data_IF_241486796866
#
_entry.id   IF_241486796866
#
_cell.length_a   1.000
_cell.length_b   1.000
_cell.length_c   1.000
_cell.angle_alpha   90.00
_cell.angle_beta   90.00
_cell.angle_gamma   90.00
#
_symmetry.space_group_name_H-M   'P 1'
#
loop_
_entity.id
_entity.type
_entity.pdbx_description
1 polymer ?
#
# COMPACT_ATOMS: atom_id res chain seq x y z
N UNK A 1 21.15 9.51 -15.74
CA UNK A 1 20.45 8.88 -14.92
C UNK A 1 19.38 8.38 -15.31
N UNK A 2 18.74 7.16 -15.48
CA UNK A 2 17.42 7.19 -15.33
C UNK A 2 16.72 7.17 -13.32
N UNK A 3 16.58 8.42 -12.75
CA UNK A 3 15.45 7.98 -11.78
C UNK A 3 15.12 6.81 -11.56
N UNK A 4 15.56 5.67 -11.11
CA UNK A 4 14.79 4.79 -10.54
C UNK A 4 13.29 5.55 -10.33
N UNK A 5 12.38 4.79 -10.65
CA UNK A 5 10.77 5.43 -9.98
C UNK A 5 10.93 3.60 -9.21
N UNK A 6 11.45 4.46 -7.68
CA UNK A 6 11.24 3.67 -6.46
C UNK A 6 9.72 3.33 -6.58
N UNK A 7 9.62 2.02 -6.36
CA UNK A 7 7.65 1.32 -7.04
C UNK A 7 7.36 1.42 -5.62
N UNK A 8 6.39 2.53 -5.67
CA UNK A 8 5.86 2.96 -4.03
C UNK A 8 4.18 2.46 -4.31
N UNK A 9 4.77 1.88 -2.59
CA UNK A 9 3.40 1.04 -2.81
C UNK A 9 2.33 1.96 -1.39
N UNK A 10 0.91 1.84 -1.74
CA UNK A 10 0.05 2.74 -1.38
C UNK A 10 -0.51 1.98 -1.28
N UNK A 11 -1.38 2.15 0.49
CA UNK A 11 -2.91 2.13 1.03
C UNK A 11 -3.77 2.97 1.27
N UNK A 12 -4.76 2.87 0.40
CA UNK A 12 -5.99 3.75 0.54
C UNK A 12 -7.58 2.70 1.05
N UNK A 13 -8.03 3.63 2.26
CA UNK A 13 -9.08 3.52 2.48
C UNK A 13 -10.31 2.60 1.66
N UNK A 14 -11.53 2.24 1.65
CA UNK A 14 -12.70 2.54 0.52
C UNK A 14 -12.90 3.49 0.15
N UNK A 15 -13.15 4.59 1.07
CA UNK A 15 -13.49 6.15 0.91
C UNK A 15 -12.25 6.96 0.08
N UNK A 16 -11.29 6.18 -0.41
CA UNK A 16 -10.11 6.50 -1.31
C UNK A 16 -8.92 7.30 -0.18
N UNK A 17 -9.38 7.93 1.05
CA UNK A 17 -8.16 8.10 1.43
C UNK A 17 -6.75 7.54 1.69
N UNK A 18 -5.79 8.22 1.64
CA UNK A 18 -4.40 6.91 1.27
C UNK A 18 -4.20 7.28 2.96
N UNK A 19 -3.85 6.46 3.29
CA UNK A 19 -3.82 6.06 5.11
C UNK A 19 -2.05 5.39 5.17
N UNK A 20 -1.55 5.02 4.11
CA UNK A 20 -0.41 4.33 4.49
C UNK A 20 0.59 4.30 3.08
N UNK A 21 1.68 4.80 3.16
CA UNK A 21 2.85 4.90 2.15
C UNK A 21 4.02 3.89 2.20
N UNK A 22 4.94 3.14 1.51
CA UNK A 22 6.21 3.25 1.92
C UNK A 22 6.53 2.83 0.23
N UNK A 23 8.17 2.96 0.25
CA UNK A 23 8.82 2.80 -0.80
C UNK A 23 9.35 1.08 -0.65
N UNK A 24 9.26 0.25 -2.31
CA UNK A 24 9.65 -0.74 -2.23
C UNK A 24 11.51 -0.75 -1.66
N UNK A 25 11.76 -1.05 -0.43
CA UNK A 25 12.97 -1.67 -0.37
C UNK A 25 13.71 -2.41 -1.23
N UNK A 26 15.15 -2.67 -1.70
CA UNK A 26 15.96 -3.12 -2.15
C UNK A 26 15.46 -5.06 -2.05
N UNK A 27 14.88 -5.01 -1.29
CA UNK A 27 14.69 -6.78 -0.46
C UNK A 27 13.17 -6.82 -0.96
N UNK A 28 12.56 -6.42 -2.03
CA UNK A 28 10.98 -6.35 -2.43
C UNK A 28 9.89 -7.19 -1.39
N UNK A 29 10.52 -6.92 -0.19
CA UNK A 29 9.22 -7.19 0.97
C UNK A 29 8.93 -6.15 1.51
N UNK A 30 7.42 -5.73 2.07
CA UNK A 30 7.06 -4.36 2.97
C UNK A 30 6.27 -4.81 3.86
N UNK A 31 6.31 -4.87 4.80
CA UNK A 31 5.48 -5.09 6.26
C UNK A 31 4.77 -4.06 6.63
N UNK A 32 3.55 -4.11 6.88
CA UNK A 32 2.66 -3.14 7.00
C UNK A 32 1.38 -3.96 8.41
N UNK A 33 1.34 -3.09 9.54
CA UNK A 33 0.65 -3.86 10.23
C UNK A 33 -1.00 -3.50 10.46
N UNK A 34 -1.85 -3.70 10.00
CA UNK A 34 -3.37 -3.96 10.11
C UNK A 34 -3.80 -3.42 11.54
N UNK A 35 -3.54 -3.57 12.50
CA UNK A 35 -3.78 -3.80 13.96
C UNK A 35 -4.56 -2.48 14.32
N UNK A 36 -4.43 -1.21 13.51
CA UNK A 36 -4.29 0.15 14.45
C UNK A 36 -5.51 0.39 12.99
N UNK A 37 -6.29 -0.37 12.21
CA UNK A 37 -7.11 -0.26 11.17
C UNK A 37 -8.99 -0.26 11.38
N UNK A 38 -9.11 0.62 11.55
CA UNK A 38 -10.71 -0.04 11.52
C UNK A 38 -11.37 -0.85 10.83
N UNK A 39 -12.28 -1.79 11.26
CA UNK A 39 -13.04 -2.57 10.40
C UNK A 39 -13.40 -2.34 8.76
N UNK A 40 -12.77 -2.36 7.76
CA UNK A 40 -13.27 -2.19 6.23
C UNK A 40 -12.65 -2.69 5.08
N UNK A 41 -13.30 -1.92 4.34
CA UNK A 41 -12.13 -2.52 2.77
C UNK A 41 -11.06 -1.60 2.58
N UNK A 42 -9.85 -2.04 2.45
CA UNK A 42 -8.64 -1.48 1.84
C UNK A 42 -8.20 -1.73 0.59
N UNK A 43 -7.81 -0.75 -0.18
CA UNK A 43 -7.56 -0.74 -1.22
C UNK A 43 -5.42 -0.90 -1.63
N UNK A 44 -4.32 -1.52 -2.04
CA UNK A 44 -3.46 -1.42 -2.00
C UNK A 44 -2.60 -1.74 -3.39
N UNK A 45 -2.19 -0.36 -3.69
CA UNK A 45 -1.53 0.10 -4.83
C UNK A 45 -0.05 -0.32 -5.41
N UNK A 46 0.25 -1.16 -6.01
CA UNK A 46 2.02 -1.02 -6.03
C UNK A 46 2.31 -1.08 -7.39
N UNK A 47 2.88 0.58 -8.08
CA UNK A 47 2.72 0.72 -9.41
C UNK A 47 1.63 0.57 -10.45
N UNK A 48 1.36 -0.08 -11.36
CA UNK A 48 0.17 -0.29 -11.98
C UNK A 48 -0.46 -1.56 -11.32
N UNK A 49 -0.60 -2.57 -10.04
CA UNK A 49 -1.03 -3.47 -9.60
C UNK A 49 -2.03 -2.70 -8.68
N UNK A 50 -3.12 -3.51 -8.41
CA UNK A 50 -3.78 -3.25 -7.02
C UNK A 50 -4.57 -4.18 -6.48
N UNK A 51 -4.38 -4.43 -4.89
CA UNK A 51 -5.39 -5.74 -4.28
C UNK A 51 -6.25 -5.02 -3.58
N UNK A 52 -7.43 -6.07 -2.96
CA UNK A 52 -8.36 -5.53 -2.25
C UNK A 52 -7.84 -6.34 -0.84
N UNK A 53 -7.99 -5.69 0.18
CA UNK A 53 -8.23 -5.77 1.56
C UNK A 53 -8.94 -6.08 2.33
N UNK A 54 -9.61 -6.88 3.09
CA UNK A 54 -10.79 -7.10 3.91
C UNK A 54 -9.84 -7.00 5.29
N UNK A 55 -10.54 -5.77 6.01
CA UNK A 55 -10.14 -5.84 7.96
C UNK A 55 -11.40 -6.29 8.55
N UNK A 56 -11.33 -7.12 8.95
CA UNK A 56 -13.04 -7.62 10.32
C UNK A 56 -12.00 -7.60 11.12
#
# INVERSE_FOLDING_TARGET
MPEEEEEEVRLFSSDGVRIWSAKASETGQLKLSLESLAAGTYIIRAGKRSARLLVK
#
